data_IF_570339408089
#
_entry.id   IF_570339408089
#
_cell.length_a   1.000
_cell.length_b   1.000
_cell.length_c   1.000
_cell.angle_alpha   90.00
_cell.angle_beta   90.00
_cell.angle_gamma   90.00
#
_symmetry.space_group_name_H-M   'P 1'
#
loop_
_entity.id
_entity.type
_entity.pdbx_description
1 polymer ?
#
# COMPACT_ATOMS: atom_id res chain seq x y z
N UNK A 1 66.08 23.16 -28.88
CA UNK A 1 65.87 21.77 -27.54
C UNK A 1 64.61 21.67 -27.70
N UNK A 2 63.84 21.07 -28.01
CA UNK A 2 62.69 19.98 -28.48
C UNK A 2 62.40 19.48 -26.62
N UNK A 3 61.40 19.62 -26.19
CA UNK A 3 60.88 18.73 -25.16
C UNK A 3 59.52 18.80 -25.57
N UNK A 4 59.09 16.95 -26.08
CA UNK A 4 58.46 16.27 -26.18
C UNK A 4 57.81 15.60 -25.13
N UNK A 5 56.87 16.46 -24.63
CA UNK A 5 55.94 15.86 -23.26
C UNK A 5 54.74 14.63 -24.31
N UNK A 6 54.92 13.78 -23.80
CA UNK A 6 54.01 12.16 -24.54
C UNK A 6 52.94 12.41 -23.09
N UNK A 7 51.73 12.52 -23.19
CA UNK A 7 50.54 12.14 -22.07
C UNK A 7 49.89 10.58 -22.91
N UNK A 8 51.00 10.34 -21.29
CA UNK A 8 50.28 8.82 -21.33
C UNK A 8 48.75 8.92 -21.56
N UNK A 9 47.39 9.07 -21.86
CA UNK A 9 46.62 8.58 -21.45
C UNK A 9 46.14 7.07 -21.28
N UNK A 10 46.23 6.51 -19.98
CA UNK A 10 45.42 5.34 -19.30
C UNK A 10 44.34 5.19 -19.99
N UNK A 11 44.09 4.45 -20.62
CA UNK A 11 42.54 4.00 -20.83
C UNK A 11 42.34 3.02 -20.14
N UNK A 12 42.18 2.83 -19.10
CA UNK A 12 41.21 1.98 -18.31
C UNK A 12 39.87 1.59 -19.24
N UNK A 13 39.85 0.48 -19.49
CA UNK A 13 38.88 -0.14 -20.04
C UNK A 13 37.80 -0.70 -19.10
N UNK A 14 37.10 -0.07 -18.49
CA UNK A 14 36.05 -0.27 -17.89
C UNK A 14 35.66 -1.85 -18.47
N UNK A 15 36.16 -3.07 -17.47
CA UNK A 15 35.75 -4.25 -17.84
C UNK A 15 33.63 -4.14 -18.35
N UNK A 16 32.94 -4.31 -19.16
CA UNK A 16 31.58 -4.31 -18.72
C UNK A 16 31.10 -5.27 -17.61
N UNK A 17 30.39 -5.14 -16.55
CA UNK A 17 30.47 -6.23 -15.72
C UNK A 17 29.11 -6.77 -16.50
N UNK A 18 29.37 -7.97 -16.50
CA UNK A 18 28.38 -8.47 -17.30
C UNK A 18 27.10 -8.60 -16.90
N UNK A 19 26.21 -8.05 -17.76
CA UNK A 19 24.99 -7.58 -17.58
C UNK A 19 24.41 -8.85 -17.05
N UNK A 20 23.83 -9.69 -15.81
CA UNK A 20 23.64 -10.63 -15.31
C UNK A 20 22.02 -10.29 -15.00
N UNK A 21 21.80 -10.36 -16.53
CA UNK A 21 20.17 -10.64 -16.58
C UNK A 21 19.73 -11.96 -16.91
N UNK A 22 19.49 -12.63 -16.14
CA UNK A 22 19.68 -14.19 -16.09
C UNK A 22 18.28 -14.36 -17.31
N UNK A 23 17.55 -13.58 -17.45
CA UNK A 23 15.58 -13.66 -18.12
C UNK A 23 15.58 -12.40 -19.08
N UNK A 24 15.89 -12.09 -20.41
CA UNK A 24 16.31 -11.56 -21.64
C UNK A 24 14.77 -11.40 -22.26
N UNK A 25 13.88 -12.40 -21.56
CA UNK A 25 13.07 -12.82 -22.70
C UNK A 25 11.33 -12.62 -22.36
N UNK A 26 11.00 -11.90 -20.94
CA UNK A 26 10.30 -11.26 -20.69
C UNK A 26 9.90 -9.92 -20.33
N UNK A 27 9.25 -8.99 -22.00
CA UNK A 27 9.00 -7.73 -21.71
C UNK A 27 8.12 -7.35 -19.84
N UNK A 28 8.66 -6.60 -19.45
CA UNK A 28 8.16 -6.36 -18.68
C UNK A 28 6.47 -5.60 -18.28
N UNK A 29 6.16 -5.78 -19.43
CA UNK A 29 4.77 -5.14 -20.06
C UNK A 29 4.23 -6.39 -19.70
N UNK A 30 4.42 -7.66 -20.16
CA UNK A 30 4.08 -8.83 -20.28
C UNK A 30 3.65 -8.83 -18.73
N UNK A 31 4.98 -8.99 -17.67
CA UNK A 31 5.11 -9.28 -16.54
C UNK A 31 3.89 -8.30 -15.66
N UNK A 32 3.76 -7.24 -16.11
CA UNK A 32 2.58 -6.75 -15.38
C UNK A 32 0.94 -7.35 -16.03
N UNK A 33 0.94 -7.04 -16.95
CA UNK A 33 -0.30 -8.02 -17.51
C UNK A 33 -0.92 -8.94 -16.42
N UNK A 34 0.43 -9.69 -16.97
CA UNK A 34 0.13 -11.12 -16.35
C UNK A 34 -0.21 -11.02 -14.54
N UNK A 35 0.25 -10.64 -14.16
CA UNK A 35 0.58 -9.59 -12.47
C UNK A 35 -0.89 -8.91 -12.04
N UNK A 36 -1.66 -8.26 -13.28
CA UNK A 36 -2.79 -7.63 -12.99
C UNK A 36 -4.09 -8.78 -13.28
N UNK A 37 -3.43 -9.89 -14.34
CA UNK A 37 -4.97 -10.76 -14.37
C UNK A 37 -5.01 -11.80 -12.96
N UNK A 38 -4.11 -12.01 -12.80
CA UNK A 38 -4.04 -12.91 -11.36
C UNK A 38 -4.45 -11.84 -10.75
N UNK A 39 -4.10 -10.84 -9.98
CA UNK A 39 -4.55 -10.15 -9.28
C UNK A 39 -6.43 -10.16 -8.99
N UNK A 40 -6.89 -9.93 -10.79
CA UNK A 40 -8.25 -9.84 -10.54
C UNK A 40 -8.88 -10.97 -10.73
N UNK A 41 -8.15 -11.92 -11.06
CA UNK A 41 -8.57 -13.87 -10.93
C UNK A 41 -8.66 -14.12 -9.08
N UNK A 42 -7.94 -13.37 -8.71
CA UNK A 42 -7.60 -13.27 -6.96
C UNK A 42 -8.94 -13.49 -6.65
N UNK A 43 -9.27 -11.59 -6.65
CA UNK A 43 -10.34 -10.56 -6.32
C UNK A 43 -11.46 -11.38 -6.70
N UNK A 44 -11.83 -11.68 -7.91
CA UNK A 44 -12.54 -12.71 -8.32
C UNK A 44 -13.12 -14.14 -8.12
N UNK A 45 -11.85 -14.87 -7.58
CA UNK A 45 -12.42 -16.06 -7.09
C UNK A 45 -12.91 -16.09 -5.63
N UNK A 46 -12.38 -14.85 -4.84
CA UNK A 46 -12.43 -14.12 -2.87
C UNK A 46 -14.12 -13.95 -3.38
N UNK A 47 -14.28 -13.19 -4.51
CA UNK A 47 -15.79 -12.64 -4.78
C UNK A 47 -17.09 -13.89 -5.32
N UNK A 48 -16.29 -14.58 -5.89
CA UNK A 48 -17.23 -15.91 -5.99
C UNK A 48 -17.61 -16.51 -5.09
N UNK A 49 -16.38 -16.99 -3.97
CA UNK A 49 -17.07 -17.30 -2.95
C UNK A 49 -17.94 -17.16 -1.61
N UNK A 50 -17.85 -15.58 -2.22
CA UNK A 50 -19.36 -14.97 -1.04
C UNK A 50 -20.14 -14.87 -1.91
N UNK A 51 -20.61 -15.19 -3.42
CA UNK A 51 -21.69 -15.01 -4.02
C UNK A 51 -22.49 -16.55 -4.13
N UNK A 52 -21.58 -17.57 -3.90
CA UNK A 52 -22.18 -18.26 -4.86
C UNK A 52 -23.27 -19.14 -3.89
N UNK A 53 -24.37 -19.64 -4.39
CA UNK A 53 -24.75 -20.51 -3.59
C UNK A 53 -24.57 -21.90 -3.42
N UNK A 54 -25.37 -22.44 -2.35
CA UNK A 54 -24.68 -23.74 -2.37
C UNK A 54 -24.27 -25.03 -3.10
N UNK A 55 -24.93 -25.03 -4.34
CA UNK A 55 -24.75 -25.69 -5.19
C UNK A 55 -23.77 -25.42 -6.81
N UNK A 56 -22.98 -24.42 -6.60
CA UNK A 56 -21.92 -23.87 -7.34
C UNK A 56 -20.67 -23.88 -7.11
N UNK A 57 -19.60 -24.69 -8.03
CA UNK A 57 -18.61 -24.87 -7.72
C UNK A 57 -18.23 -23.77 -7.01
N UNK A 58 -16.99 -24.18 -6.05
CA UNK A 58 -16.82 -22.27 -5.63
C UNK A 58 -15.39 -23.06 -5.58
N UNK A 59 -14.09 -21.99 -6.00
CA UNK A 59 -12.88 -22.31 -6.45
C UNK A 59 -12.29 -22.15 -4.33
N UNK A 60 -11.34 -22.89 -4.48
CA UNK A 60 -10.63 -22.98 -3.41
C UNK A 60 -9.84 -21.85 -2.62
N UNK A 61 -10.03 -21.71 -1.07
CA UNK A 61 -9.79 -20.06 -0.60
C UNK A 61 -7.68 -20.39 -1.22
N UNK A 62 -7.45 -21.53 -1.04
CA UNK A 62 -6.03 -21.74 -1.05
C UNK A 62 -5.52 -21.38 -2.66
N UNK A 63 -6.38 -21.24 -3.56
CA UNK A 63 -6.42 -21.10 -5.19
C UNK A 63 -5.86 -19.38 -5.42
N UNK A 64 -7.57 -19.11 -4.36
CA UNK A 64 -7.29 -18.05 -4.41
C UNK A 64 -6.08 -16.84 -4.25
N UNK A 65 -5.74 -17.06 -2.93
CA UNK A 65 -4.41 -16.94 -2.36
C UNK A 65 -3.18 -17.35 -3.32
N UNK A 66 -3.36 -18.81 -3.71
CA UNK A 66 -2.20 -18.60 -4.63
C UNK A 66 -2.15 -17.99 -5.72
N UNK A 67 -3.19 -17.14 -6.50
CA UNK A 67 -3.07 -16.68 -7.52
C UNK A 67 -2.63 -15.09 -6.91
N UNK A 68 -3.23 -14.81 -5.60
CA UNK A 68 -2.89 -13.05 -5.43
C UNK A 68 -1.45 -13.60 -4.81
N UNK A 69 -0.70 -14.14 -4.68
CA UNK A 69 0.73 -14.56 -3.82
C UNK A 69 1.96 -14.65 -5.44
N UNK A 70 1.70 -15.13 -6.22
CA UNK A 70 1.78 -15.18 -7.29
C UNK A 70 2.00 -13.97 -8.05
N UNK A 71 0.92 -13.26 -8.12
CA UNK A 71 0.41 -11.61 -8.80
C UNK A 71 1.85 -10.69 -7.77
N UNK A 72 1.56 -10.96 -6.35
CA UNK A 72 2.43 -10.42 -5.67
C UNK A 72 3.77 -10.68 -6.04
N UNK A 73 4.43 -11.75 -6.21
CA UNK A 73 5.60 -11.73 -6.56
C UNK A 73 6.38 -11.51 -7.88
N UNK A 74 5.24 -11.46 -8.99
CA UNK A 74 5.44 -10.65 -10.34
C UNK A 74 5.46 -8.99 -10.21
N UNK A 75 4.33 -8.69 -9.13
CA UNK A 75 4.29 -7.17 -9.11
C UNK A 75 5.48 -6.67 -8.26
N UNK A 76 6.19 -7.41 -7.36
CA UNK A 76 7.61 -7.13 -7.09
C UNK A 76 8.64 -6.93 -8.24
N UNK A 77 9.18 -7.87 -8.72
CA UNK A 77 9.89 -7.74 -9.83
C UNK A 77 9.30 -6.56 -10.78
N UNK A 78 8.30 -6.30 -11.19
CA UNK A 78 7.63 -4.96 -11.88
C UNK A 78 8.16 -3.73 -11.61
N UNK A 79 7.95 -3.85 -9.88
CA UNK A 79 8.43 -2.66 -9.13
C UNK A 79 9.93 -2.23 -9.21
N UNK A 80 10.89 -3.76 -8.44
CA UNK A 80 12.29 -3.21 -8.70
C UNK A 80 12.62 -2.81 -9.95
N UNK A 81 12.28 -3.50 -11.11
CA UNK A 81 12.57 -3.21 -12.48
C UNK A 81 11.89 -1.56 -12.95
N UNK A 82 10.91 -0.83 -12.44
CA UNK A 82 10.83 0.68 -12.73
C UNK A 82 11.26 1.43 -11.63
N UNK A 83 11.63 1.12 -10.10
CA UNK A 83 12.34 1.79 -9.44
C UNK A 83 13.78 1.65 -9.42
N UNK A 84 14.39 0.99 -9.65
CA UNK A 84 15.97 0.29 -9.85
C UNK A 84 16.21 1.35 -11.05
N UNK A 85 17.09 2.26 -11.73
CA UNK A 85 17.33 2.50 -12.80
C UNK A 85 18.70 2.97 -12.73
N UNK A 86 19.85 3.30 -13.86
CA UNK A 86 21.43 3.67 -13.70
C UNK A 86 21.37 4.84 -12.67
N UNK A 87 20.82 6.39 -13.23
CA UNK A 87 20.26 7.17 -12.55
C UNK A 87 20.31 7.19 -11.19
N UNK A 88 19.80 6.31 -10.50
CA UNK A 88 18.77 6.09 -9.50
C UNK A 88 17.78 5.37 -9.05
N UNK A 89 17.02 5.72 -7.86
CA UNK A 89 15.62 5.16 -7.48
C UNK A 89 14.89 6.34 -8.15
N UNK A 90 13.82 5.26 -8.73
CA UNK A 90 12.47 6.41 -9.46
C UNK A 90 11.40 5.99 -8.35
N UNK A 91 11.23 7.25 -7.77
CA UNK A 91 9.99 7.05 -6.98
C UNK A 91 9.05 8.42 -7.47
N UNK A 92 8.54 8.15 -8.45
CA UNK A 92 7.45 9.22 -9.03
C UNK A 92 5.83 8.42 -8.23
N UNK A 93 4.93 9.30 -8.79
CA UNK A 93 3.77 8.86 -7.77
C UNK A 93 3.31 7.78 -8.64
N UNK A 94 3.06 7.13 -9.58
CA UNK A 94 2.70 5.92 -9.89
C UNK A 94 3.69 4.90 -9.28
N UNK A 95 4.84 4.88 -9.25
CA UNK A 95 5.28 3.68 -8.40
C UNK A 95 5.50 3.88 -6.81
N UNK A 96 5.25 5.08 -6.40
CA UNK A 96 4.78 5.02 -5.25
C UNK A 96 3.06 4.67 -4.31
N UNK A 97 2.01 4.98 -5.58
CA UNK A 97 0.71 4.26 -5.60
C UNK A 97 0.91 2.82 -5.73
N UNK A 98 1.30 2.11 -6.40
CA UNK A 98 1.70 0.30 -6.76
C UNK A 98 2.87 0.16 -5.63
N UNK A 99 3.59 0.44 -5.41
CA UNK A 99 4.25 -0.07 -4.36
C UNK A 99 3.68 -0.42 -3.24
N UNK A 100 2.14 1.56 -2.99
CA UNK A 100 1.76 1.14 -1.60
C UNK A 100 0.55 -0.13 -1.68
N UNK A 101 0.04 -0.11 -2.75
CA UNK A 101 -0.80 -0.92 -2.60
C UNK A 101 -0.12 -2.69 -3.07
N UNK A 102 1.06 -2.62 -3.71
CA UNK A 102 2.07 -4.19 -3.12
C UNK A 102 1.71 -4.33 -2.09
N UNK A 103 1.77 -3.41 -0.95
CA UNK A 103 2.55 -3.45 0.20
C UNK A 103 1.19 -4.24 0.94
N UNK A 104 -0.13 -3.44 0.63
CA UNK A 104 -1.37 -3.41 1.35
C UNK A 104 -1.90 -5.13 0.71
N UNK A 105 -1.40 -5.68 -0.12
CA UNK A 105 -2.01 -7.15 -0.98
C UNK A 105 -1.07 -7.73 -0.42
N UNK A 106 0.22 -7.46 -0.15
CA UNK A 106 1.41 -8.82 0.95
C UNK A 106 0.99 -9.06 2.06
N UNK A 107 0.50 -7.67 2.74
CA UNK A 107 0.20 -8.04 4.12
C UNK A 107 -1.27 -8.33 4.85
N UNK A 108 -2.01 -8.02 3.57
CA UNK A 108 -3.42 -9.12 3.21
C UNK A 108 -3.43 -10.51 3.41
N UNK A 109 -2.13 -10.70 2.41
CA UNK A 109 -2.22 -12.06 2.17
C UNK A 109 -1.48 -13.02 3.17
N UNK A 110 -0.31 -11.91 4.04
CA UNK A 110 0.03 -12.93 5.07
C UNK A 110 -1.12 -12.97 6.50
N UNK A 111 -1.83 -11.98 6.29
CA UNK A 111 -3.14 -11.69 7.47
C UNK A 111 -4.28 -12.82 6.99
N UNK A 112 -4.43 -13.41 6.53
CA UNK A 112 -5.09 -14.24 6.07
C UNK A 112 -5.18 -15.55 6.14
N UNK A 113 -3.53 -15.56 6.73
CA UNK A 113 -2.92 -16.85 7.13
C UNK A 113 -3.91 -17.39 8.35
N UNK A 114 -4.05 -16.07 9.37
CA UNK A 114 -4.67 -16.41 10.47
C UNK A 114 -5.72 -15.88 10.88
N UNK A 115 -6.34 -14.88 10.00
CA UNK A 115 -7.38 -13.86 10.22
C UNK A 115 -8.29 -14.14 8.91
N UNK A 116 -9.81 -14.39 9.33
CA UNK A 116 -10.87 -14.92 8.90
C UNK A 116 -11.27 -12.89 7.72
N UNK A 117 -10.38 -12.47 6.76
CA UNK A 117 -10.31 -11.15 6.00
C UNK A 117 -10.01 -11.08 5.07
N UNK A 118 -10.76 -12.73 3.89
CA UNK A 118 -11.15 -12.90 2.88
C UNK A 118 -12.04 -11.54 2.07
N UNK A 119 -12.57 -11.27 2.53
CA UNK A 119 -13.66 -10.10 1.97
C UNK A 119 -12.59 -8.90 2.00
N UNK A 120 -11.57 -8.90 2.52
CA UNK A 120 -10.68 -7.44 2.20
C UNK A 120 -9.95 -7.60 0.87
N UNK A 121 -9.91 -8.69 0.30
CA UNK A 121 -8.96 -9.34 -0.85
C UNK A 121 -10.11 -8.80 -2.34
N UNK A 122 -11.40 -8.70 -1.68
CA UNK A 122 -12.29 -8.49 -3.25
C UNK A 122 -12.32 -6.95 -3.69
N UNK A 123 -11.67 -6.35 -2.96
CA UNK A 123 -11.57 -4.42 -3.11
C UNK A 123 -10.18 -4.43 -2.90
N UNK A 124 -9.13 -4.87 -2.26
CA UNK A 124 -7.46 -5.41 -2.53
C UNK A 124 -7.01 -5.53 -3.77
N UNK A 125 -7.02 -6.73 -3.97
CA UNK A 125 -6.64 -7.61 -5.66
C UNK A 125 -6.95 -6.53 -6.44
N UNK A 126 -8.37 -6.33 -6.75
CA UNK A 126 -8.28 -5.42 -7.84
C UNK A 126 -7.90 -3.76 -7.81
N UNK A 127 -7.73 -3.45 -7.01
CA UNK A 127 -6.56 -1.86 -6.86
C UNK A 127 -5.78 -2.30 -7.05
N UNK A 128 -4.97 -3.17 -6.25
CA UNK A 128 -3.42 -3.70 -6.98
C UNK A 128 -2.71 -3.96 -8.11
N UNK A 129 -4.03 -4.70 -9.08
CA UNK A 129 -3.95 -4.84 -10.55
C UNK A 129 -4.26 -3.55 -11.14
N UNK A 130 -5.00 -2.72 -10.94
CA UNK A 130 -5.50 -1.16 -11.27
C UNK A 130 -4.27 -0.39 -11.39
N UNK A 131 -3.56 -0.45 -9.54
CA UNK A 131 -2.60 0.52 -9.79
C UNK A 131 -1.33 0.24 -10.20
N UNK A 132 -1.08 -0.94 -10.27
CA UNK A 132 0.10 -1.31 -11.48
C UNK A 132 0.04 -1.40 -13.00
N UNK A 133 -1.56 -0.88 -13.38
CA UNK A 133 -2.07 -0.58 -14.51
C UNK A 133 -1.75 0.73 -14.76
N UNK A 134 -1.68 1.59 -14.00
CA UNK A 134 -1.45 3.02 -14.08
C UNK A 134 0.05 3.56 -13.59
N UNK A 135 0.84 2.60 -13.61
CA UNK A 135 2.27 2.60 -13.07
C UNK A 135 2.67 2.38 -14.78
N UNK A 136 2.04 1.51 -15.28
CA UNK A 136 2.58 0.86 -16.71
C UNK A 136 1.84 1.92 -17.45
N UNK A 137 0.89 2.66 -17.36
CA UNK A 137 0.18 3.93 -18.12
C UNK A 137 0.89 5.19 -18.19
N UNK A 138 1.18 5.56 -17.66
CA UNK A 138 2.11 6.69 -16.63
C UNK A 138 3.28 6.40 -15.90
N UNK A 139 4.39 6.30 -17.10
CA UNK A 139 6.15 6.32 -16.71
C UNK A 139 6.43 7.68 -16.88
N UNK A 140 6.66 8.56 -15.50
CA UNK A 140 7.21 9.11 -15.35
C UNK A 140 8.70 9.39 -14.43
N UNK A 141 9.96 10.39 -14.64
CA UNK A 141 11.00 10.09 -14.00
C UNK A 141 10.98 11.09 -12.61
N UNK A 142 11.39 10.50 -11.23
CA UNK A 142 11.59 11.20 -10.41
C UNK A 142 12.74 10.44 -9.49
N UNK A 143 14.09 11.05 -9.74
CA UNK A 143 14.72 11.05 -8.95
C UNK A 143 15.08 11.01 -7.38
N UNK A 144 15.14 9.86 -6.42
CA UNK A 144 15.45 10.34 -5.10
C UNK A 144 17.07 10.43 -4.52
N UNK A 145 17.37 11.20 -3.85
CA UNK A 145 18.96 11.27 -3.36
C UNK A 145 19.37 10.07 -2.66
N UNK A 146 19.88 9.02 -3.23
CA UNK A 146 20.09 7.97 -2.46
C UNK A 146 21.22 7.75 -0.93
N UNK A 147 21.38 9.36 -0.77
CA UNK A 147 22.21 9.62 0.93
C UNK A 147 20.72 9.51 1.86
N UNK A 148 20.23 9.09 1.83
CA UNK A 148 19.49 8.79 2.67
C UNK A 148 20.03 8.35 3.98
N UNK A 149 20.22 9.04 5.33
CA UNK A 149 20.16 8.07 6.58
C UNK A 149 19.21 7.00 7.37
N UNK A 150 19.66 5.99 7.79
CA UNK A 150 18.69 5.18 8.84
C UNK A 150 17.79 5.80 8.97
N UNK A 151 17.37 7.06 9.46
CA UNK A 151 16.23 7.41 10.62
C UNK A 151 15.28 7.17 9.18
N UNK A 152 15.94 8.15 8.07
CA UNK A 152 14.57 8.68 7.45
C UNK A 152 14.24 7.29 6.36
N UNK A 153 15.10 5.88 6.12
CA UNK A 153 14.62 4.67 5.61
C UNK A 153 13.73 3.92 6.59
N UNK A 154 13.68 4.18 7.95
CA UNK A 154 12.94 3.50 9.05
C UNK A 154 11.66 4.54 9.11
N UNK A 155 11.71 5.82 9.23
CA UNK A 155 10.49 6.47 8.87
C UNK A 155 9.97 6.34 7.43
N UNK A 156 10.43 6.13 6.60
CA UNK A 156 9.31 5.64 5.19
C UNK A 156 8.87 4.44 5.47
N UNK A 157 9.63 3.22 6.02
CA UNK A 157 9.30 2.28 5.87
C UNK A 157 8.03 2.04 7.11
N UNK A 158 8.27 2.44 8.33
CA UNK A 158 7.59 2.38 9.31
C UNK A 158 5.80 3.46 9.07
N UNK A 159 6.23 4.04 8.44
CA UNK A 159 5.01 4.82 7.53
C UNK A 159 4.22 4.19 6.63
N UNK A 160 4.98 3.60 5.62
CA UNK A 160 4.41 2.63 4.91
C UNK A 160 3.63 1.49 5.25
N UNK A 161 3.71 0.92 6.54
CA UNK A 161 3.21 0.10 6.74
C UNK A 161 2.20 0.10 7.65
N UNK A 162 2.08 1.53 8.70
CA UNK A 162 0.77 1.90 9.47
C UNK A 162 0.05 2.26 8.42
N UNK A 163 0.34 3.35 6.93
CA UNK A 163 -0.66 2.94 6.11
C UNK A 163 -1.34 2.07 5.48
N UNK A 164 -0.68 1.18 5.14
CA UNK A 164 -0.98 -0.35 4.74
C UNK A 164 -1.92 -0.79 5.67
N UNK A 165 -1.33 -0.86 6.68
CA UNK A 165 -2.73 -0.88 8.06
C UNK A 165 -4.03 -0.96 8.07
N UNK A 166 -3.95 0.96 7.83
CA UNK A 166 -4.59 1.84 8.06
C UNK A 166 -6.02 1.66 6.90
N UNK A 167 -4.87 1.74 5.89
CA UNK A 167 -6.00 1.23 4.81
C UNK A 167 -7.48 0.24 5.12
N UNK A 168 -6.07 -1.50 5.15
CA UNK A 168 -6.92 -2.34 5.32
C UNK A 168 -8.13 -2.04 6.04
N UNK A 169 -7.81 -1.29 7.57
CA UNK A 169 -8.80 -0.79 8.67
C UNK A 169 -10.03 -0.20 7.92
N UNK A 170 -9.83 0.48 7.32
CA UNK A 170 -10.36 1.84 6.21
C UNK A 170 -11.31 0.84 5.20
N UNK A 171 -10.97 -0.35 4.18
CA UNK A 171 -11.38 -1.04 4.18
C UNK A 171 -13.18 -2.04 4.68
N UNK A 172 -12.05 -2.56 5.93
CA UNK A 172 -13.23 -3.07 6.85
C UNK A 172 -14.12 -2.38 7.40
N UNK A 173 -13.64 -1.16 7.43
CA UNK A 173 -14.30 -0.18 8.10
C UNK A 173 -15.66 0.03 7.25
N UNK A 174 -15.46 0.28 6.06
CA UNK A 174 -16.35 0.21 4.48
C UNK A 174 -17.16 -0.52 4.66
N UNK A 175 -16.98 -2.16 4.64
CA UNK A 175 -17.77 -3.28 4.16
C UNK A 175 -18.21 -3.47 5.93
N UNK A 176 -18.08 -3.08 7.04
CA UNK A 176 -18.57 -3.12 8.37
C UNK A 176 -20.04 -2.41 8.41
N UNK A 177 -19.92 -1.15 7.55
CA UNK A 177 -20.60 -0.17 7.34
C UNK A 177 -21.90 -0.31 6.39
N UNK A 178 -21.80 -1.27 5.30
CA UNK A 178 -22.46 -2.30 4.64
C UNK A 178 -23.21 -3.08 4.79
N UNK A 179 -22.49 -4.04 6.00
CA UNK A 179 -23.16 -4.77 6.95
C UNK A 179 -24.02 -4.46 7.72
N UNK A 180 -23.54 -3.22 8.72
CA UNK A 180 -24.51 -2.66 9.49
C UNK A 180 -25.62 -1.88 9.11
N UNK A 181 -25.94 -1.03 7.83
CA UNK A 181 -26.54 -0.41 7.19
C UNK A 181 -28.11 -1.69 6.63
N UNK A 182 -27.27 -3.02 6.23
CA UNK A 182 -28.28 -3.83 5.61
C UNK A 182 -29.10 -4.65 6.55
N UNK A 183 -28.77 -5.03 7.92
CA UNK A 183 -28.52 -5.29 8.74
C UNK A 183 -30.19 -4.81 9.64
N UNK A 184 -29.74 -3.28 9.48
CA UNK A 184 -30.81 -2.45 9.90
C UNK A 184 -31.79 -2.44 9.52
N UNK A 185 -32.03 -2.37 8.22
CA UNK A 185 -32.74 -2.44 7.38
C UNK A 185 -33.81 -3.32 6.78
N UNK A 186 -33.38 -4.70 7.80
CA UNK A 186 -34.26 -6.27 7.77
C UNK A 186 -34.08 -6.70 6.37
N UNK A 187 -32.93 -6.44 5.76
CA UNK A 187 -33.03 -7.69 4.39
C UNK A 187 -31.77 -8.19 4.52
N UNK A 188 -31.79 -8.98 5.64
CA UNK A 188 -30.51 -10.49 5.50
C UNK A 188 -30.44 -11.23 4.50
N UNK A 189 -30.19 -10.58 3.22
CA UNK A 189 -30.23 -11.51 2.14
C UNK A 189 -29.11 -11.05 1.47
N UNK A 190 -28.65 -12.03 0.45
CA UNK A 190 -27.61 -12.26 -0.38
C UNK A 190 -25.78 -12.32 0.26
N UNK A 191 -24.84 -11.36 -0.51
CA UNK A 191 -23.75 -11.15 -0.18
C UNK A 191 -23.77 -10.72 1.78
N UNK A 192 -24.61 -10.52 2.47
CA UNK A 192 -24.25 -10.20 3.91
C UNK A 192 -24.39 -11.80 4.81
N UNK A 193 -24.83 -12.36 4.52
CA UNK A 193 -24.94 -13.77 5.32
C UNK A 193 -23.85 -14.60 4.94
N UNK A 194 -22.91 -14.00 4.27
CA UNK A 194 -21.40 -14.90 3.97
C UNK A 194 -20.11 -14.20 4.34
N UNK A 195 -20.52 -12.69 4.90
CA UNK A 195 -19.42 -12.19 5.56
C UNK A 195 -19.48 -12.38 6.85
N UNK A 196 -18.08 -12.81 7.59
CA UNK A 196 -18.04 -13.00 9.51
C UNK A 196 -18.72 -12.15 9.88
N UNK A 197 -19.47 -12.55 11.15
CA UNK A 197 -20.09 -12.12 11.95
C UNK A 197 -19.73 -10.75 12.48
N UNK A 198 -20.90 -9.68 12.61
CA UNK A 198 -20.72 -7.97 13.40
C UNK A 198 -19.21 -7.72 14.24
N UNK A 199 -19.37 -8.67 15.21
CA UNK A 199 -18.68 -8.42 16.45
C UNK A 199 -16.99 -8.92 15.75
N UNK A 200 -16.95 -9.79 15.04
CA UNK A 200 -15.55 -10.27 14.53
C UNK A 200 -14.91 -9.24 13.70
N UNK A 201 -15.86 -8.89 12.88
CA UNK A 201 -15.00 -7.91 11.49
C UNK A 201 -14.96 -6.52 12.49
N UNK A 202 -15.50 -6.19 13.90
CA UNK A 202 -15.56 -5.31 14.20
C UNK A 202 -14.16 -5.40 15.66
N UNK A 203 -14.10 -6.54 16.02
CA UNK A 203 -12.67 -6.62 16.40
C UNK A 203 -11.29 -6.37 16.02
N UNK A 204 -11.47 -7.44 14.44
CA UNK A 204 -10.62 -7.31 13.48
C UNK A 204 -10.26 -5.87 13.11
N UNK A 205 -11.05 -4.61 12.99
CA UNK A 205 -10.97 -3.51 12.85
C UNK A 205 -10.12 -2.80 13.50
N UNK A 206 -10.57 -3.25 15.17
CA UNK A 206 -10.08 -2.64 16.14
C UNK A 206 -8.46 -3.01 16.42
N UNK A 207 -8.50 -4.13 15.80
CA UNK A 207 -7.07 -4.69 15.95
C UNK A 207 -6.25 -4.17 15.14
N UNK A 208 -6.32 -4.17 13.79
CA UNK A 208 -6.01 -3.35 12.39
C UNK A 208 -5.82 -1.69 13.52
N UNK A 209 -6.71 -0.88 13.42
CA UNK A 209 -6.38 0.08 14.08
C UNK A 209 -5.12 0.42 14.89
N UNK A 210 -5.20 -0.51 16.12
CA UNK A 210 -4.37 -0.83 17.21
C UNK A 210 -2.77 -1.09 16.64
N UNK A 211 -2.81 -1.61 15.90
CA UNK A 211 -1.13 -1.75 15.28
C UNK A 211 -0.84 -1.05 14.31
N UNK A 212 -1.97 -0.49 13.20
CA UNK A 212 -1.36 0.78 12.37
C UNK A 212 -0.70 1.60 13.50
N UNK A 213 -1.81 2.76 14.37
CA UNK A 213 -1.51 3.81 15.27
C UNK A 213 -0.14 3.41 15.81
N UNK A 214 -0.01 2.22 16.46
CA UNK A 214 2.04 2.04 16.97
C UNK A 214 2.58 1.95 15.96
N UNK A 215 2.48 1.70 14.68
CA UNK A 215 3.36 1.97 13.46
C UNK A 215 3.03 3.97 13.52
N UNK A 216 1.83 4.26 13.04
CA UNK A 216 1.90 5.64 12.97
C UNK A 216 3.36 6.33 14.32
N UNK A 217 2.72 6.29 15.52
CA UNK A 217 3.81 6.48 16.42
C UNK A 217 4.96 6.56 16.09
N UNK A 218 5.18 5.16 15.88
CA UNK A 218 7.07 5.24 15.29
C UNK A 218 7.45 5.76 14.24
N UNK A 219 6.79 6.07 13.27
CA UNK A 219 7.06 6.43 12.12
C UNK A 219 6.72 8.25 12.46
N UNK A 220 6.17 8.96 12.92
CA UNK A 220 6.02 10.51 13.87
C UNK A 220 7.53 10.59 14.48
N UNK A 221 7.63 9.46 15.41
CA UNK A 221 8.73 9.57 16.20
C UNK A 221 10.48 9.48 15.55
N UNK A 222 10.54 8.65 14.22
CA UNK A 222 11.68 8.64 13.41
C UNK A 222 11.78 9.91 12.72
N UNK A 223 10.81 10.39 12.67
CA UNK A 223 10.27 11.61 11.27
C UNK A 223 11.15 12.95 12.49
N UNK A 224 10.29 12.80 13.49
CA UNK A 224 11.07 14.14 14.81
C UNK A 224 12.15 14.20 15.15
N UNK A 225 13.40 12.54 14.74
CA UNK A 225 14.50 12.44 15.31
C UNK A 225 15.24 13.20 13.99
N UNK A 226 14.74 12.87 12.35
CA UNK A 226 15.47 12.90 11.62
C UNK A 226 15.02 14.29 10.93
N UNK A 227 13.98 15.17 10.72
CA UNK A 227 13.59 16.57 10.38
C UNK A 227 14.21 17.35 11.55
N UNK A 228 15.52 18.49 11.26
CA UNK A 228 16.11 19.01 11.81
C UNK A 228 14.48 20.43 11.57
N UNK A 229 14.20 20.39 10.90
CA UNK A 229 13.17 21.45 10.37
C UNK A 229 11.82 20.41 9.80
N UNK A 230 11.31 19.80 10.19
CA UNK A 230 9.57 19.49 10.37
C UNK A 230 8.62 20.80 9.78
N UNK A 231 8.88 21.83 9.96
CA UNK A 231 7.97 23.35 9.81
C UNK A 231 8.21 23.52 8.45
N UNK A 232 9.48 23.25 8.18
CA UNK A 232 10.01 24.23 6.94
C UNK A 232 8.63 24.03 5.63
N UNK A 233 8.14 25.19 5.24
CA UNK A 233 7.13 25.08 4.30
C UNK A 233 6.65 24.34 3.33
N UNK A 234 8.03 23.19 3.13
CA UNK A 234 7.26 22.40 1.75
C UNK A 234 6.75 21.32 2.41
N UNK A 235 7.05 20.88 3.72
CA UNK A 235 6.65 19.89 4.61
C UNK A 235 5.53 19.48 5.69
N UNK A 236 5.52 21.04 6.16
CA UNK A 236 4.73 21.63 6.99
C UNK A 236 3.69 20.93 6.79
N UNK A 237 2.76 20.87 6.10
CA UNK A 237 1.21 20.61 5.58
C UNK A 237 1.23 18.82 5.84
N UNK A 238 2.28 18.04 5.79
CA UNK A 238 2.15 16.83 5.59
C UNK A 238 2.17 16.40 7.13
N UNK A 239 2.90 16.67 7.84
CA UNK A 239 3.42 16.71 9.53
C UNK A 239 2.11 17.17 10.08
N UNK A 240 1.11 17.85 10.05
CA UNK A 240 -0.02 18.68 10.75
C UNK A 240 -0.89 17.45 10.13
N UNK A 241 -1.10 17.29 9.41
CA UNK A 241 -2.42 15.96 8.51
C UNK A 241 -1.86 14.89 9.16
N UNK A 242 -1.00 14.53 9.56
CA UNK A 242 -0.26 13.12 9.86
C UNK A 242 -0.59 13.07 11.83
N UNK A 243 -0.33 14.15 12.17
CA UNK A 243 -0.59 14.88 13.66
C UNK A 243 -1.90 14.73 13.85
N UNK A 244 -2.72 15.09 12.90
CA UNK A 244 -4.37 15.48 13.32
C UNK A 244 -5.32 13.80 12.63
N UNK A 245 -4.41 13.49 12.15
CA UNK A 245 -5.11 11.44 11.72
C UNK A 245 -4.59 10.66 13.40
N UNK A 246 -3.34 10.97 13.53
CA UNK A 246 -2.66 10.87 15.23
C UNK A 246 -3.49 10.90 16.11
N UNK A 247 -4.41 11.68 16.39
CA UNK A 247 -4.84 12.64 17.62
C UNK A 247 -6.69 11.61 17.40
N UNK A 248 -7.04 11.90 15.70
CA UNK A 248 -7.85 10.89 15.35
C UNK A 248 -8.22 9.41 15.83
N UNK A 249 -7.11 9.10 15.38
CA UNK A 249 -6.64 7.48 16.02
C UNK A 249 -6.56 6.91 17.53
N UNK A 250 -5.98 7.91 18.19
CA UNK A 250 -6.13 7.85 19.36
C UNK A 250 -7.16 8.37 20.34
N UNK A 251 -7.94 8.85 19.96
CA UNK A 251 -9.48 9.30 20.33
C UNK A 251 -10.14 8.28 19.93
N UNK A 252 -10.14 7.45 19.09
CA UNK A 252 -10.88 6.53 18.66
C UNK A 252 -10.67 5.31 19.79
N UNK A 253 -9.10 4.92 19.66
CA UNK A 253 -9.03 4.48 20.51
C UNK A 253 -8.90 4.09 22.32
N UNK A 254 -8.90 5.71 22.56
CA UNK A 254 -9.04 6.25 24.38
C UNK A 254 -10.80 6.19 24.16
N UNK A 255 -11.32 5.89 22.92
CA UNK A 255 -12.94 5.98 23.17
C UNK A 255 -13.52 4.80 23.43
N UNK A 256 -12.49 3.84 22.44
CA UNK A 256 -13.07 1.99 22.57
C UNK A 256 -12.76 2.05 24.05
N UNK A 257 -11.34 1.77 24.48
CA UNK A 257 -11.46 1.55 25.76
C UNK A 257 -11.83 2.32 27.26
N UNK A 258 -12.12 3.45 26.88
CA UNK A 258 -12.70 4.11 27.95
C UNK A 258 -14.13 4.16 28.25
N UNK A 259 -15.19 4.30 26.67
CA UNK A 259 -16.09 4.52 26.32
C UNK A 259 -16.94 3.24 26.14
N UNK A 260 -16.20 2.34 25.65
CA UNK A 260 -16.75 1.42 24.92
C UNK A 260 -17.16 1.36 23.18
N UNK A 261 -16.57 2.53 22.71
CA UNK A 261 -16.87 2.84 21.01
C UNK A 261 -16.87 1.50 20.36
N UNK A 262 -18.13 1.53 19.61
CA UNK A 262 -18.49 0.29 18.25
C UNK A 262 -19.68 1.25 17.45
N UNK A 263 -19.89 0.33 16.52
CA UNK A 263 -20.27 0.49 15.42
C UNK A 263 -20.15 1.77 14.77
N UNK A 264 -20.76 2.52 14.50
CA UNK A 264 -20.80 3.80 13.54
C UNK A 264 -19.98 4.67 14.29
N UNK A 265 -20.27 4.64 15.27
CA UNK A 265 -19.17 5.87 15.57
C UNK A 265 -17.45 5.56 15.38
N UNK A 266 -17.17 3.78 15.47
CA UNK A 266 -15.75 3.18 15.52
C UNK A 266 -15.32 3.74 13.54
N UNK A 267 -16.13 3.23 12.86
CA UNK A 267 -16.74 2.90 11.17
C UNK A 267 -16.52 4.77 10.89
N UNK A 268 -17.47 5.75 11.74
CA UNK A 268 -16.83 7.18 11.24
C UNK A 268 -15.71 7.79 11.58
N UNK A 269 -15.04 7.29 12.58
CA UNK A 269 -13.87 7.85 12.93
C UNK A 269 -12.50 7.56 12.67
N UNK A 270 -12.62 5.75 11.98
CA UNK A 270 -11.55 5.19 11.39
C UNK A 270 -11.69 5.47 9.95
N UNK A 271 -12.78 5.80 9.24
CA UNK A 271 -12.84 6.60 7.84
C UNK A 271 -12.39 8.25 8.07
N UNK A 272 -12.52 8.80 8.63
CA UNK A 272 -12.31 10.14 9.47
C UNK A 272 -10.72 10.06 9.33
N UNK A 273 -9.89 9.33 9.95
CA UNK A 273 -8.82 9.42 10.28
C UNK A 273 -7.99 8.96 9.08
N UNK A 274 -8.42 8.41 8.28
CA UNK A 274 -8.04 7.37 7.38
C UNK A 274 -7.96 8.77 6.35
N UNK A 275 -8.92 8.85 5.76
CA UNK A 275 -9.02 10.10 4.62
C UNK A 275 -8.07 11.68 5.25
N UNK A 276 -7.74 11.96 6.29
CA UNK A 276 -6.90 13.00 6.63
C UNK A 276 -5.68 12.05 6.58
N UNK A 277 -5.09 11.12 6.67
CA UNK A 277 -3.59 10.06 6.91
C UNK A 277 -3.63 10.25 5.06
N UNK A 278 -4.41 10.10 4.25
CA UNK A 278 -4.49 9.87 2.82
C UNK A 278 -4.53 11.38 2.34
N UNK A 279 -4.74 12.16 2.74
CA UNK A 279 -4.53 13.50 2.26
C UNK A 279 -2.74 13.86 2.88
N UNK A 280 -2.92 13.67 4.04
CA UNK A 280 -1.19 14.32 4.25
C UNK A 280 0.02 13.27 3.42
N UNK A 281 -0.47 11.93 2.75
CA UNK A 281 0.11 11.16 2.19
C UNK A 281 0.52 11.42 0.56
N UNK A 282 -0.86 11.27 0.33
CA UNK A 282 -0.77 11.52 -1.83
C UNK A 282 -1.23 12.80 -1.89
N UNK A 283 -2.14 14.04 -1.18
CA UNK A 283 -2.63 15.24 -1.10
C UNK A 283 -1.36 15.60 -1.79
N UNK A 284 -0.24 16.32 -0.79
CA UNK A 284 1.05 17.25 -1.55
C UNK A 284 2.11 15.84 -2.83
N UNK A 285 2.24 14.98 -3.03
CA UNK A 285 2.28 14.48 -4.22
C UNK A 285 1.75 15.12 -5.42
N UNK A 286 -0.06 14.63 -5.50
CA UNK A 286 -0.73 15.31 -6.67
C UNK A 286 -0.77 16.62 -6.83
N UNK A 287 -0.69 17.43 -5.42
CA UNK A 287 -0.20 18.90 -5.96
C UNK A 287 0.92 19.02 -6.42
N UNK A 288 2.32 18.76 -6.06
CA UNK A 288 3.21 19.23 -6.47
C UNK A 288 3.56 18.85 -7.75
N UNK A 289 3.09 17.54 -8.12
CA UNK A 289 3.62 16.75 -9.46
C UNK A 289 2.33 17.42 -10.25
N UNK A 290 1.55 16.98 -10.00
CA UNK A 290 -0.13 17.17 -11.56
C UNK A 290 -0.67 18.39 -11.33
N UNK A 291 -0.54 19.52 -10.34
CA UNK A 291 -0.91 21.05 -10.77
C UNK A 291 0.21 22.06 -10.99
N UNK A 292 1.44 21.67 -10.22
CA UNK A 292 2.50 22.62 -10.06
C UNK A 292 3.62 22.09 -11.23
N UNK A 293 3.94 20.75 -11.34
CA UNK A 293 4.52 20.30 -12.35
C UNK A 293 6.00 20.29 -12.35
N UNK A 294 6.21 19.83 -10.46
CA UNK A 294 7.57 19.79 -10.16
C UNK A 294 8.26 18.33 -9.52
#
# INVERSE_FOLDING_TARGET
MVIITVQGSTCCARVPTADMRLFPLMDNHLLSLLSIALYLLAGASLGMRLFATQHALTPQRSLAFSFAAIAALLHAWVLVAAMDTAAGINFNISNAVSLTTFVIAVLLIISAISKPIDNLGIVIMPLAGFTLWLQMSYPSEHLLNTNASWALRLHVVTSMLAYAILTLAAVQALLLSIQDNHLRKHHPGGFIRLLPPLQTMEALLFEMIGVGFVLLCLALSFGFIYLDDMFAQKVAHKTILSIIAWVVFATLLAGRYRFGWRGRTAINWTISGFVILMLAYFGSKVVLELLLGY
#
